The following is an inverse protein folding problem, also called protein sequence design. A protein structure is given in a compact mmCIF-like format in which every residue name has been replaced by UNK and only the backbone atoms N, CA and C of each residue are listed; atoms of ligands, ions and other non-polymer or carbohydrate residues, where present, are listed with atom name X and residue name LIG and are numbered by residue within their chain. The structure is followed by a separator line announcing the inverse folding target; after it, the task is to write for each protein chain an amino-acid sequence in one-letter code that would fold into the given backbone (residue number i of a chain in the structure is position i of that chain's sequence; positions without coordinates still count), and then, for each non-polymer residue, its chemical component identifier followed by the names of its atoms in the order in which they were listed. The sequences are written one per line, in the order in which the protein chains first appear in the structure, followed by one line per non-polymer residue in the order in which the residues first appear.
data_IF_201743540545
#
_entry.id   IF_201743540545
#
_cell.length_a   1.000
_cell.length_b   1.000
_cell.length_c   1.000
_cell.angle_alpha   90.00
_cell.angle_beta   90.00
_cell.angle_gamma   90.00
#
_symmetry.space_group_name_H-M   'P 1'
#
loop_
_entity.id
_entity.type
_entity.pdbx_description
1 polymer ?
#
# COMPACT_ATOMS: atom_id res chain seq x y z
N UNK A 1 31.09 20.74 -18.74
CA UNK A 1 31.79 20.97 -17.91
C UNK A 1 31.02 20.72 -16.31
N UNK A 2 31.75 19.91 -15.44
CA UNK A 2 30.93 20.24 -14.09
C UNK A 2 31.09 21.68 -13.78
N UNK A 3 29.79 22.14 -13.23
CA UNK A 3 29.77 23.62 -12.31
C UNK A 3 30.51 23.31 -11.33
N UNK A 4 30.98 24.01 -10.89
CA UNK A 4 31.38 24.58 -9.79
C UNK A 4 31.01 24.68 -8.46
N UNK A 5 31.08 23.67 -7.50
CA UNK A 5 30.32 23.86 -6.43
C UNK A 5 30.16 24.92 -5.60
N UNK A 6 31.02 26.09 -5.45
CA UNK A 6 30.23 27.19 -5.04
C UNK A 6 29.62 28.30 -6.01
N UNK A 7 29.78 27.88 -7.00
CA UNK A 7 28.20 28.43 -7.79
C UNK A 7 27.16 28.45 -7.77
N UNK A 8 27.09 26.78 -6.95
CA UNK A 8 25.96 26.35 -7.14
C UNK A 8 25.46 26.42 -5.84
N UNK A 9 26.05 26.80 -4.32
CA UNK A 9 25.48 27.34 -3.28
C UNK A 9 25.44 29.25 -3.21
N UNK A 10 25.82 29.83 -3.92
CA UNK A 10 25.43 31.18 -4.08
C UNK A 10 23.94 31.26 -4.63
N UNK A 11 23.72 30.08 -5.94
CA UNK A 11 22.23 31.04 -6.51
C UNK A 11 21.30 29.71 -5.86
N UNK A 12 21.44 28.93 -4.92
CA UNK A 12 20.46 28.38 -3.95
C UNK A 12 20.11 29.32 -2.90
N UNK A 13 21.09 29.79 -2.42
CA UNK A 13 20.99 30.70 -1.29
C UNK A 13 20.31 31.99 -1.83
N UNK A 14 20.69 32.58 -3.15
CA UNK A 14 19.53 33.98 -3.80
C UNK A 14 18.26 33.27 -3.86
N UNK A 15 17.65 32.25 -4.60
CA UNK A 15 16.81 31.34 -4.41
C UNK A 15 15.89 31.66 -3.07
N UNK A 16 16.91 31.13 -1.99
CA UNK A 16 16.07 30.79 -0.44
C UNK A 16 15.40 32.69 -0.10
N UNK A 17 16.41 33.71 -0.74
CA UNK A 17 16.46 35.08 -0.04
C UNK A 17 14.81 35.55 -1.31
N UNK A 18 14.71 35.25 -2.26
CA UNK A 18 13.78 35.46 -3.02
C UNK A 18 12.26 35.07 -2.57
N UNK A 19 12.53 33.68 -1.92
CA UNK A 19 10.98 33.17 -1.52
C UNK A 19 10.89 33.86 0.04
N UNK A 20 12.04 33.99 0.92
CA UNK A 20 11.60 34.45 2.09
C UNK A 20 11.50 36.07 2.15
N UNK A 21 12.18 36.73 1.45
CA UNK A 21 11.79 38.39 0.88
C UNK A 21 10.09 38.51 0.51
N UNK A 22 9.93 37.29 -0.79
CA UNK A 22 8.66 37.57 -1.63
C UNK A 22 7.62 37.00 -1.05
N UNK A 23 7.46 36.31 0.13
CA UNK A 23 6.52 35.72 1.15
C UNK A 23 6.18 37.26 2.63
N UNK A 24 7.22 37.66 2.63
CA UNK A 24 7.45 39.07 3.49
C UNK A 24 6.18 40.01 2.82
N UNK A 25 6.79 39.95 1.17
CA UNK A 25 5.47 41.35 0.77
C UNK A 25 4.34 40.51 0.30
N UNK A 26 3.92 39.60 0.06
CA UNK A 26 3.03 38.85 -0.16
C UNK A 26 2.64 37.67 0.54
N UNK A 27 1.88 37.50 1.97
CA UNK A 27 2.16 36.72 2.88
C UNK A 27 0.41 35.57 2.21
N UNK A 28 -0.37 35.80 1.37
CA UNK A 28 -1.01 34.91 0.78
C UNK A 28 -0.33 33.70 0.17
N UNK A 29 0.65 33.96 -0.37
CA UNK A 29 1.40 33.03 -1.19
C UNK A 29 2.51 32.08 -0.19
N UNK A 30 2.10 32.48 0.93
CA UNK A 30 2.57 31.20 2.13
C UNK A 30 2.03 29.47 1.63
N UNK A 31 1.20 29.57 1.73
CA UNK A 31 0.16 28.17 1.66
C UNK A 31 0.98 27.57 0.24
N UNK A 32 0.75 28.01 -0.94
CA UNK A 32 1.06 27.60 -1.61
C UNK A 32 2.45 27.43 -1.93
N UNK A 33 3.60 27.98 -1.41
CA UNK A 33 4.94 27.81 -1.00
C UNK A 33 5.40 26.85 -0.14
N UNK A 34 4.53 26.55 0.95
CA UNK A 34 4.52 25.73 2.23
C UNK A 34 3.98 23.80 1.60
N UNK A 35 3.31 23.84 0.21
CA UNK A 35 3.03 22.97 -0.57
C UNK A 35 3.98 21.94 -1.04
N UNK A 36 5.06 22.96 -1.54
CA UNK A 36 5.80 22.59 -2.62
C UNK A 36 7.32 22.21 -1.48
N UNK A 37 7.73 23.23 -0.19
CA UNK A 37 8.94 23.15 0.45
C UNK A 37 8.53 22.93 1.77
N UNK A 38 9.31 22.51 3.00
CA UNK A 38 9.20 23.29 4.34
C UNK A 38 10.58 23.68 4.95
N UNK A 39 11.00 24.19 5.74
CA UNK A 39 12.11 24.53 6.67
C UNK A 39 13.28 23.75 6.75
N UNK A 40 13.22 22.64 6.28
CA UNK A 40 14.36 21.36 6.38
C UNK A 40 15.25 21.48 4.46
N UNK A 41 14.36 21.94 3.80
CA UNK A 41 14.43 22.00 2.35
C UNK A 41 15.69 23.47 2.21
N UNK A 42 15.90 24.04 2.83
CA UNK A 42 16.30 25.80 3.07
C UNK A 42 17.89 24.93 3.34
N UNK A 43 19.21 25.19 3.15
CA UNK A 43 20.31 25.30 3.33
C UNK A 43 20.88 25.77 4.39
N UNK A 44 20.72 27.19 4.46
CA UNK A 44 20.90 28.10 5.81
C UNK A 44 20.13 27.58 6.93
N UNK A 45 20.91 27.39 8.22
CA UNK A 45 19.65 27.74 9.67
C UNK A 45 19.05 28.54 9.93
N UNK A 46 19.99 30.11 9.22
CA UNK A 46 18.92 30.75 9.23
C UNK A 46 17.63 31.56 8.45
N UNK A 47 17.56 30.79 7.39
CA UNK A 47 16.63 30.28 6.50
C UNK A 47 15.95 29.31 6.96
N UNK A 48 16.20 28.25 7.75
CA UNK A 48 15.68 27.80 8.01
C UNK A 48 14.59 28.37 9.44
N UNK A 49 14.91 28.94 9.95
CA UNK A 49 14.17 29.82 11.50
C UNK A 49 13.47 30.60 10.60
N UNK A 50 14.02 31.51 10.12
CA UNK A 50 13.18 32.42 9.19
C UNK A 50 11.88 31.66 8.67
N UNK A 51 11.85 30.90 7.60
CA UNK A 51 10.97 30.14 7.28
C UNK A 51 9.82 29.66 8.43
N UNK A 52 10.34 28.54 9.89
CA UNK A 52 9.49 28.03 10.42
C UNK A 52 8.73 29.40 10.90
N UNK A 53 9.68 30.53 11.42
CA UNK A 53 8.65 31.74 12.34
C UNK A 53 7.60 32.14 11.09
N UNK A 54 7.77 32.29 9.99
CA UNK A 54 6.71 32.74 9.18
C UNK A 54 5.75 31.48 8.97
N UNK A 55 5.60 30.46 9.80
CA UNK A 55 4.50 29.18 9.33
C UNK A 55 3.78 29.52 10.50
N UNK A 56 4.58 29.75 11.73
CA UNK A 56 3.41 29.87 13.09
C UNK A 56 3.19 31.34 13.21
N UNK A 57 3.76 32.47 12.24
CA UNK A 57 2.81 33.53 12.08
C UNK A 57 1.48 33.16 11.34
N UNK A 58 1.54 32.47 9.96
CA UNK A 58 0.72 32.35 9.33
C UNK A 58 -0.67 31.77 10.30
N UNK A 59 -0.29 30.25 11.22
CA UNK A 59 -0.90 29.53 11.51
C UNK A 59 -1.88 30.55 12.87
N UNK A 60 -1.46 31.76 13.15
CA UNK A 60 -1.56 32.59 14.06
C UNK A 60 -2.21 33.45 13.29
N UNK A 61 -2.74 33.65 12.25
CA UNK A 61 -3.43 34.51 11.20
C UNK A 61 -2.61 36.09 11.11
N UNK A 62 -1.38 36.14 11.85
CA UNK A 62 -0.49 37.00 11.53
C UNK A 62 0.03 37.75 10.47
N UNK A 63 0.09 38.52 9.88
CA UNK A 63 0.84 38.94 8.72
C UNK A 63 2.57 38.78 8.68
N UNK A 64 3.20 38.30 7.35
CA UNK A 64 4.26 38.15 7.31
C UNK A 64 5.05 39.89 6.97
N UNK A 65 5.51 40.08 7.41
CA UNK A 65 6.40 41.65 7.15
C UNK A 65 7.29 41.30 8.17
N UNK A 66 8.59 42.41 7.86
CA UNK A 66 10.08 42.17 8.49
C UNK A 66 9.98 42.27 10.07
N UNK A 67 8.76 43.50 10.10
CA UNK A 67 8.64 43.26 11.98
C UNK A 67 8.68 42.35 12.47
N UNK A 68 7.10 41.48 12.12
CA UNK A 68 6.69 40.91 12.68
C UNK A 68 7.09 39.44 12.51
N UNK A 69 8.00 39.44 11.92
CA UNK A 69 8.84 37.78 11.57
C UNK A 69 9.93 38.32 12.41
N UNK A 70 10.86 38.98 13.05
CA UNK A 70 11.69 39.70 13.66
C UNK A 70 11.56 39.64 15.20
N UNK A 71 9.85 40.27 15.71
CA UNK A 71 9.39 39.57 16.93
C UNK A 71 9.23 38.50 17.41
N UNK A 72 8.64 37.28 16.52
CA UNK A 72 8.39 35.99 16.48
C UNK A 72 9.90 35.41 16.73
N UNK A 73 10.80 36.05 15.62
CA UNK A 73 12.08 35.20 15.90
C UNK A 73 13.07 35.61 17.61
N UNK A 74 13.19 37.13 17.76
CA UNK A 74 13.26 37.56 19.32
C UNK A 74 12.35 36.68 20.16
N UNK A 75 11.57 36.81 19.88
CA UNK A 75 10.70 35.73 21.14
C UNK A 75 11.27 34.16 21.48
N UNK A 76 11.94 33.93 20.39
CA UNK A 76 12.23 32.21 20.36
C UNK A 76 14.36 32.49 20.73
N UNK A 77 14.63 33.71 21.11
CA UNK A 77 16.47 34.14 20.81
C UNK A 77 16.69 33.70 19.78
N UNK A 78 16.03 33.75 18.63
CA UNK A 78 16.60 33.12 17.12
C UNK A 78 17.01 34.30 16.48
N UNK A 79 16.77 35.37 16.61
CA UNK A 79 16.72 36.76 15.60
C UNK A 79 18.05 37.04 15.12
N UNK A 80 19.33 36.94 16.47
CA UNK A 80 20.49 36.95 15.91
C UNK A 80 21.37 35.66 15.03
N UNK A 81 21.20 34.77 15.18
CA UNK A 81 20.71 33.87 14.28
C UNK A 81 20.00 33.51 12.69
N UNK A 82 19.18 34.29 12.68
CA UNK A 82 18.64 34.67 11.45
C UNK A 82 19.21 36.07 10.77
N UNK A 83 20.48 36.47 10.82
CA UNK A 83 20.97 37.55 10.81
C UNK A 83 20.60 38.83 10.80
N UNK A 84 19.61 38.98 12.11
CA UNK A 84 19.25 40.08 12.83
C UNK A 84 17.76 40.78 12.08
N UNK A 85 17.19 42.20 12.74
CA UNK A 85 16.56 42.89 11.94
C UNK A 85 16.47 43.26 10.69
N UNK A 86 18.17 44.09 10.51
CA UNK A 86 18.13 44.57 8.81
C UNK A 86 18.01 43.86 8.17
N UNK A 87 18.77 42.15 8.17
CA UNK A 87 18.68 40.97 7.15
C UNK A 87 16.98 41.12 6.80
N UNK A 88 16.24 40.79 7.62
CA UNK A 88 14.90 40.68 7.24
C UNK A 88 14.33 41.81 6.32
N UNK A 89 14.46 42.89 6.53
CA UNK A 89 14.20 44.05 5.76
C UNK A 89 14.77 44.24 4.40
N UNK A 90 15.95 43.72 4.65
CA UNK A 90 17.12 43.28 3.36
C UNK A 90 15.99 42.17 2.24
N UNK A 91 15.98 41.13 2.89
CA UNK A 91 15.35 40.19 2.49
C UNK A 91 14.14 40.77 1.58
N UNK A 92 13.29 41.91 2.41
CA UNK A 92 11.89 42.11 2.19
C UNK A 92 12.22 43.00 0.48
N UNK A 93 13.09 43.81 1.25
CA UNK A 93 13.48 45.47 -0.10
C UNK A 93 14.11 44.40 -1.25
N UNK A 94 15.06 43.67 -1.35
CA UNK A 94 15.56 43.39 -2.38
C UNK A 94 15.52 42.31 -3.14
N UNK A 95 13.89 41.85 -3.33
CA UNK A 95 13.24 40.84 -3.37
C UNK A 95 12.26 41.51 -5.01
N UNK A 96 12.39 41.40 -6.35
CA UNK A 96 12.11 42.29 -7.38
C UNK A 96 10.44 41.96 -7.19
N UNK A 97 10.24 40.66 -7.13
CA UNK A 97 8.53 40.21 -7.67
C UNK A 97 8.51 38.85 -6.71
N UNK A 98 7.10 38.76 -6.50
CA UNK A 98 6.80 37.43 -5.75
C UNK A 98 6.19 37.00 -6.70
N UNK A 99 6.13 36.93 -7.79
CA UNK A 99 5.31 35.87 -8.88
C UNK A 99 5.98 34.76 -9.08
N UNK A 100 7.03 34.45 -8.96
CA UNK A 100 8.03 33.05 -9.09
C UNK A 100 8.12 32.06 -7.97
N UNK A 101 7.80 32.29 -7.18
CA UNK A 101 8.27 31.93 -5.42
C UNK A 101 7.44 30.35 -5.93
N UNK A 102 6.88 29.75 -5.98
CA UNK A 102 6.28 28.36 -6.53
C UNK A 102 7.43 27.91 -7.27
N UNK A 103 7.75 28.19 -7.99
CA UNK A 103 8.85 27.88 -9.16
C UNK A 103 10.41 27.94 -8.58
N UNK A 104 10.53 29.16 -7.64
CA UNK A 104 11.70 28.95 -6.79
C UNK A 104 11.30 27.77 -5.95
N UNK A 105 10.08 27.70 -5.37
CA UNK A 105 10.20 26.43 -3.91
C UNK A 105 10.74 25.36 -4.90
N UNK A 106 9.62 24.54 -6.41
CA UNK A 106 10.15 23.90 -6.98
C UNK A 106 11.89 23.18 -7.36
N UNK A 107 12.69 24.75 -7.65
CA UNK A 107 13.94 24.55 -7.58
C UNK A 107 14.68 24.31 -6.42
N UNK A 108 14.37 24.93 -5.00
CA UNK A 108 15.13 24.43 -3.90
C UNK A 108 15.01 23.20 -3.51
N UNK A 109 13.39 22.47 -3.63
CA UNK A 109 13.67 21.07 -3.49
C UNK A 109 14.13 20.32 -4.09
N UNK A 110 14.49 20.71 -5.49
CA UNK A 110 15.03 19.60 -6.01
C UNK A 110 16.56 19.70 -5.52
N UNK A 111 16.94 21.03 -5.15
CA UNK A 111 18.49 20.98 -5.01
C UNK A 111 18.46 20.26 -3.16
N UNK A 112 17.25 20.33 -2.85
CA UNK A 112 17.18 19.86 -0.99
C UNK A 112 17.26 18.11 -1.43
N UNK A 113 16.61 17.51 -2.37
CA UNK A 113 16.55 16.09 -2.28
C UNK A 113 17.85 16.21 -2.97
N UNK A 114 18.47 16.83 -3.73
CA UNK A 114 20.19 15.97 -4.23
C UNK A 114 21.16 16.29 -2.78
N UNK A 115 20.85 17.45 -2.17
CA UNK A 115 22.10 17.27 -0.81
C UNK A 115 21.64 16.38 0.12
N UNK A 116 20.41 15.95 0.52
CA UNK A 116 19.49 14.54 1.20
C UNK A 116 20.73 13.73 0.58
N UNK A 117 20.33 13.00 -1.07
CA UNK A 117 20.80 12.09 -1.34
C UNK A 117 22.54 12.03 -0.94
N UNK A 118 23.17 13.23 -1.40
CA UNK A 118 24.65 13.27 -0.89
C UNK A 118 25.29 12.36 -0.03
N UNK A 119 23.96 13.20 1.65
CA UNK A 119 23.87 13.08 2.70
C UNK A 119 24.42 11.53 2.91
N UNK A 120 23.27 10.87 2.39
CA UNK A 120 23.05 9.55 2.37
C UNK A 120 23.88 8.77 1.96
N UNK A 121 24.23 9.16 0.56
CA UNK A 121 25.57 8.73 0.26
C UNK A 121 26.82 8.50 1.26
N UNK A 122 27.23 9.62 2.01
CA UNK A 122 28.16 10.04 2.24
C UNK A 122 28.26 8.72 3.96
N UNK A 123 26.97 8.81 4.52
CA UNK A 123 26.36 7.73 5.63
C UNK A 123 26.19 6.45 5.03
N UNK A 124 26.23 5.99 4.02
CA UNK A 124 26.31 4.49 3.91
C UNK A 124 27.67 4.58 3.47
N UNK A 125 28.40 5.30 2.60
CA UNK A 125 30.19 4.97 2.62
C UNK A 125 30.91 4.51 3.94
N UNK A 126 30.56 5.53 5.19
CA UNK A 126 30.79 5.64 6.33
C UNK A 126 30.49 4.36 6.85
N UNK A 127 29.11 3.86 6.74
CA UNK A 127 28.85 2.11 7.37
C UNK A 127 29.61 1.16 6.59
N UNK A 128 29.86 1.21 5.33
CA UNK A 128 30.63 0.46 4.57
C UNK A 128 31.85 0.07 5.38
N UNK A 129 32.47 1.60 5.61
CA UNK A 129 34.28 1.46 5.72
C UNK A 129 34.11 0.96 7.49
N UNK A 130 33.04 1.43 8.41
CA UNK A 130 33.04 1.54 10.01
C UNK A 130 32.03 0.18 9.93
N UNK A 131 32.06 -1.20 9.78
CA UNK A 131 30.52 -1.76 9.39
C UNK A 131 30.18 -2.23 10.97
N UNK A 132 30.58 -1.89 11.96
CA UNK A 132 30.72 -2.01 13.60
C UNK A 132 30.27 -3.58 14.22
N UNK A 133 30.43 -4.13 13.09
CA UNK A 133 30.18 -5.62 13.66
C UNK A 133 29.27 -6.39 12.14
N UNK A 134 28.50 -5.48 12.01
CA UNK A 134 27.61 -5.86 11.13
C UNK A 134 27.96 -6.74 9.87
N UNK A 135 27.33 -7.72 9.22
CA UNK A 135 27.52 -8.10 8.25
C UNK A 135 26.66 -7.87 7.38
N UNK A 136 27.27 -8.46 5.93
CA UNK A 136 26.95 -7.77 4.55
C UNK A 136 25.60 -7.60 4.07
N UNK A 137 24.87 -8.34 4.96
CA UNK A 137 23.06 -7.83 4.38
C UNK A 137 22.63 -7.53 5.57
N UNK A 138 22.79 -7.01 7.00
CA UNK A 138 22.71 -6.01 8.09
C UNK A 138 22.95 -4.95 6.78
N UNK A 139 24.22 -4.23 6.69
CA UNK A 139 24.33 -2.82 6.11
C UNK A 139 24.13 -3.24 4.41
N UNK A 140 23.23 -3.85 3.92
CA UNK A 140 22.35 -3.44 2.80
C UNK A 140 21.13 -3.38 3.66
N UNK A 141 20.08 -4.07 4.50
CA UNK A 141 19.04 -3.59 4.58
C UNK A 141 19.27 -1.70 5.28
N UNK A 142 20.32 -2.18 5.82
CA UNK A 142 20.66 -0.05 6.52
C UNK A 142 20.63 0.43 5.48
N UNK A 143 21.24 0.72 4.27
CA UNK A 143 21.65 1.60 2.87
C UNK A 143 20.08 1.60 2.37
N UNK A 144 19.53 0.56 2.18
CA UNK A 144 18.12 0.58 1.61
C UNK A 144 16.92 1.57 2.58
N UNK A 145 17.07 1.25 4.02
CA UNK A 145 16.29 2.28 4.86
C UNK A 145 16.17 3.64 4.47
N UNK A 146 18.19 3.82 4.61
CA UNK A 146 18.04 5.09 4.19
C UNK A 146 17.66 5.86 3.17
N UNK A 147 17.81 4.95 1.77
CA UNK A 147 17.54 5.33 0.51
C UNK A 147 16.04 5.85 0.48
N UNK A 148 14.97 4.99 1.29
CA UNK A 148 13.71 4.83 1.49
C UNK A 148 12.93 5.79 2.31
N UNK A 149 13.71 6.01 3.31
CA UNK A 149 12.94 7.07 3.97
C UNK A 149 13.57 8.70 3.51
N UNK A 150 13.88 8.90 2.58
CA UNK A 150 14.47 9.89 1.55
C UNK A 150 12.78 9.99 0.23
N UNK A 151 12.61 9.05 -0.06
CA UNK A 151 11.57 8.95 -0.98
C UNK A 151 10.16 8.82 -0.37
N UNK A 152 10.24 8.42 0.85
CA UNK A 152 8.88 8.96 1.80
C UNK A 152 8.61 9.86 2.20
N UNK A 153 9.66 10.96 2.42
CA UNK A 153 9.38 12.12 2.37
C UNK A 153 8.99 13.45 1.12
N UNK A 154 9.83 12.46 -0.15
CA UNK A 154 9.32 13.12 -1.07
C UNK A 154 8.22 12.36 -1.82
N UNK A 155 7.69 11.87 -1.43
CA UNK A 155 6.04 11.44 -1.85
C UNK A 155 5.24 12.24 -1.19
N UNK A 156 5.03 12.08 0.18
CA UNK A 156 3.98 12.64 1.38
C UNK A 156 4.00 14.42 0.53
N UNK A 157 4.32 14.98 -0.25
CA UNK A 157 4.00 16.10 -0.66
C UNK A 157 3.57 16.60 -1.80
N UNK A 158 3.47 15.58 -2.74
CA UNK A 158 2.66 15.24 -3.96
C UNK A 158 0.95 15.03 -4.19
N UNK A 159 0.44 15.28 -2.56
CA UNK A 159 -0.90 15.12 -2.56
C UNK A 159 -1.09 16.05 -3.15
N UNK A 160 -1.69 15.99 -4.66
CA UNK A 160 -2.99 16.81 -5.66
C UNK A 160 -4.19 16.74 -4.96
N UNK A 161 -4.45 18.08 -4.39
CA UNK A 161 -5.79 18.58 -3.98
C UNK A 161 -6.61 18.75 -5.32
N UNK A 162 -7.03 17.80 -5.81
CA UNK A 162 -7.95 18.03 -7.23
C UNK A 162 -9.65 18.45 -6.70
N UNK A 163 -9.61 19.05 -7.40
CA UNK A 163 -10.35 20.16 -7.76
C UNK A 163 -12.23 19.35 -8.09
N UNK A 164 -13.16 19.59 -7.59
CA UNK A 164 -14.03 18.85 -7.86
C UNK A 164 -14.78 18.60 -9.57
N UNK A 165 -15.00 20.09 -10.18
CA UNK A 165 -14.67 20.55 -11.77
C UNK A 165 -13.90 18.90 -12.39
N UNK A 166 -12.75 19.09 -11.87
CA UNK A 166 -11.77 18.16 -12.71
C UNK A 166 -12.04 16.53 -12.68
N UNK A 167 -12.73 16.15 -11.67
CA UNK A 167 -13.15 14.76 -10.88
C UNK A 167 -14.20 14.46 -11.34
N UNK A 168 -15.24 15.39 -11.72
CA UNK A 168 -16.73 15.22 -12.18
C UNK A 168 -16.30 14.60 -13.73
N UNK A 169 -15.49 14.90 -14.67
CA UNK A 169 -15.39 14.24 -15.94
C UNK A 169 -15.36 12.84 -15.97
N UNK A 170 -13.81 12.45 -15.30
CA UNK A 170 -13.42 11.46 -14.77
C UNK A 170 -14.01 10.54 -14.44
N UNK A 171 -15.46 10.62 -13.01
CA UNK A 171 -16.31 9.75 -12.84
C UNK A 171 -16.98 9.92 -13.85
N UNK A 172 -17.44 10.55 -14.49
CA UNK A 172 -18.44 10.14 -15.83
C UNK A 172 -17.95 9.22 -17.20
N UNK A 173 -16.60 9.87 -17.43
CA UNK A 173 -15.96 8.58 -18.46
C UNK A 173 -15.91 7.49 -17.81
N UNK A 174 -15.35 6.84 -16.29
CA UNK A 174 -15.43 6.29 -15.73
C UNK A 174 -16.88 5.06 -16.20
N UNK A 175 -17.56 5.96 -15.59
CA UNK A 175 -19.23 5.35 -15.65
C UNK A 175 -19.49 4.86 -17.44
N UNK A 176 -18.98 5.57 -18.36
CA UNK A 176 -19.59 5.00 -19.43
C UNK A 176 -18.82 3.85 -19.81
N UNK A 177 -17.16 3.84 -19.48
CA UNK A 177 -16.60 3.27 -19.83
C UNK A 177 -16.88 1.51 -19.11
N UNK A 178 -17.36 1.64 -18.05
CA UNK A 178 -18.60 0.32 -17.91
C UNK A 178 -19.41 0.34 -18.32
N UNK A 179 -20.51 0.95 -18.53
CA UNK A 179 -21.43 1.15 -19.33
C UNK A 179 -21.02 0.09 -21.16
N UNK A 180 -20.48 0.76 -21.24
CA UNK A 180 -19.78 0.27 -22.81
C UNK A 180 -19.29 -1.00 -22.83
N UNK A 181 -18.54 -1.57 -21.51
CA UNK A 181 -17.64 -3.11 -21.20
C UNK A 181 -19.45 -4.41 -21.08
N UNK A 182 -20.69 -3.98 -21.18
CA UNK A 182 -21.24 -4.68 -20.82
C UNK A 182 -20.73 -5.27 -19.40
N UNK A 183 -20.10 -5.08 -18.49
CA UNK A 183 -19.70 -5.39 -17.10
C UNK A 183 -20.66 -5.04 -16.08
N UNK A 184 -21.41 -5.42 -15.51
CA UNK A 184 -22.02 -4.79 -14.60
C UNK A 184 -20.76 -4.54 -12.63
N UNK A 185 -19.57 -4.66 -12.97
CA UNK A 185 -18.41 -4.76 -12.28
C UNK A 185 -17.43 -3.19 -12.03
N UNK A 186 -17.64 -2.73 -11.17
CA UNK A 186 -16.84 -1.43 -10.97
C UNK A 186 -15.06 -1.57 -10.32
N UNK A 187 -15.01 -3.23 -9.99
CA UNK A 187 -13.60 -3.47 -10.12
C UNK A 187 -13.64 -5.04 -10.51
N UNK A 188 -12.38 -5.57 -10.61
CA UNK A 188 -11.81 -6.58 -11.01
C UNK A 188 -12.45 -7.96 -10.46
N UNK A 189 -13.04 -8.86 -11.49
CA UNK A 189 -13.44 -10.32 -10.90
C UNK A 189 -12.74 -11.23 -10.04
N UNK A 190 -13.64 -11.46 -8.93
CA UNK A 190 -12.66 -12.67 -8.16
C UNK A 190 -13.12 -13.60 -8.49
N UNK A 191 -13.63 -14.11 -9.56
CA UNK A 191 -14.04 -15.21 -10.19
C UNK A 191 -15.36 -16.21 -9.69
N UNK A 192 -15.89 -15.19 -8.76
CA UNK A 192 -17.45 -15.97 -8.17
C UNK A 192 -18.44 -14.77 -8.41
N UNK A 193 -19.36 -15.66 -8.92
CA UNK A 193 -20.58 -14.89 -9.29
C UNK A 193 -21.41 -13.75 -8.15
N UNK A 194 -21.74 -14.82 -7.26
CA UNK A 194 -22.09 -14.02 -6.14
C UNK A 194 -21.57 -13.09 -5.30
N UNK A 195 -19.97 -13.74 -5.09
CA UNK A 195 -19.11 -12.84 -4.69
C UNK A 195 -18.80 -11.17 -5.06
N UNK A 196 -19.05 -11.51 -6.53
CA UNK A 196 -18.71 -10.24 -7.38
C UNK A 196 -19.87 -9.31 -7.47
N UNK A 197 -21.15 -10.14 -7.63
CA UNK A 197 -22.69 -9.38 -7.20
C UNK A 197 -22.47 -8.40 -6.07
N UNK A 198 -22.12 -9.00 -5.19
CA UNK A 198 -21.93 -8.75 -3.69
C UNK A 198 -21.10 -7.45 -3.90
N UNK A 199 -19.84 -7.94 -4.11
CA UNK A 199 -18.57 -6.95 -3.98
C UNK A 199 -18.22 -5.56 -4.84
N UNK A 200 -19.01 -5.92 -6.31
CA UNK A 200 -18.80 -5.56 -7.31
C UNK A 200 -17.55 -5.36 -8.23
N UNK A 201 -16.81 -6.65 -7.73
CA UNK A 201 -15.56 -6.60 -7.45
C UNK A 201 -14.51 -5.97 -6.91
N UNK A 202 -12.92 -6.64 -6.70
CA UNK A 202 -11.97 -6.10 -5.93
C UNK A 202 -12.06 -4.45 -7.14
N UNK A 203 -11.56 -3.57 -5.95
CA UNK A 203 -12.07 -2.25 -6.52
C UNK A 203 -10.14 -1.55 -6.41
N UNK A 204 -9.71 -0.91 -7.32
CA UNK A 204 -8.50 -0.49 -7.23
C UNK A 204 -8.20 0.47 -6.20
N UNK A 205 -7.10 0.48 -5.26
CA UNK A 205 -6.93 0.85 -4.39
C UNK A 205 -7.51 0.55 -3.02
N UNK A 206 -8.10 -0.94 -2.88
CA UNK A 206 -8.76 -1.04 -1.62
C UNK A 206 -7.71 -2.29 -1.00
N UNK A 207 -8.06 -2.47 0.02
CA UNK A 207 -7.74 -3.61 1.00
C UNK A 207 -8.49 -4.42 1.56
N UNK A 208 -8.40 -4.87 1.01
CA UNK A 208 -9.82 -6.54 1.40
C UNK A 208 -8.78 -7.69 2.70
N UNK A 209 -9.52 -7.86 3.47
CA UNK A 209 -8.95 -8.85 4.59
C UNK A 209 -9.78 -10.21 4.48
N UNK A 210 -9.09 -10.58 4.15
CA UNK A 210 -9.68 -12.29 4.36
C UNK A 210 -9.27 -13.12 5.58
N UNK A 211 -10.10 -12.83 6.46
CA UNK A 211 -10.16 -13.51 7.48
C UNK A 211 -10.89 -14.90 8.26
N UNK A 212 -10.24 -16.05 8.14
CA UNK A 212 -10.30 -17.47 9.13
C UNK A 212 -9.65 -17.82 9.95
N UNK A 213 -10.13 -18.87 10.86
CA UNK A 213 -9.23 -20.30 11.91
C UNK A 213 -8.68 -20.79 10.71
N UNK A 214 -7.63 -21.36 11.14
CA UNK A 214 -7.19 -22.43 10.48
C UNK A 214 -7.88 -23.47 9.74
N UNK A 215 -7.42 -24.30 8.91
CA UNK A 215 -7.76 -24.85 7.72
C UNK A 215 -9.00 -24.31 7.57
N UNK A 216 -9.75 -23.57 7.52
CA UNK A 216 -11.12 -23.22 7.10
C UNK A 216 -11.25 -22.34 5.32
N UNK A 217 -9.93 -22.94 4.93
CA UNK A 217 -9.44 -22.45 2.93
C UNK A 217 -8.87 -21.23 3.46
N UNK A 218 -8.41 -20.19 4.06
CA UNK A 218 -8.05 -18.60 3.67
C UNK A 218 -6.91 -18.86 2.50
N UNK A 219 -5.92 -19.21 2.71
CA UNK A 219 -4.53 -19.61 1.02
C UNK A 219 -5.73 -20.18 0.06
N UNK A 220 -6.59 -20.60 0.64
CA UNK A 220 -6.90 -21.65 -1.00
C UNK A 220 -8.30 -20.27 -1.75
N UNK A 221 -9.03 -20.16 -0.71
CA UNK A 221 -9.52 -18.58 -1.65
C UNK A 221 -8.70 -17.70 -1.85
N UNK A 222 -7.69 -17.38 -1.66
CA UNK A 222 -6.64 -15.95 -1.92
C UNK A 222 -6.20 -16.24 -3.45
N UNK A 223 -5.62 -17.64 -3.24
CA UNK A 223 -4.74 -18.67 -4.59
C UNK A 223 -5.93 -18.30 -5.78
N UNK A 224 -6.79 -18.92 -5.00
CA UNK A 224 -7.88 -18.85 -6.38
C UNK A 224 -8.49 -17.76 -6.67
N UNK A 225 -8.68 -16.72 -6.18
CA UNK A 225 -8.97 -15.64 -6.82
C UNK A 225 -7.56 -15.01 -7.52
N UNK A 226 -6.67 -15.29 -7.49
CA UNK A 226 -5.25 -14.89 -8.06
C UNK A 226 -5.00 -15.53 -9.28
N UNK A 227 -5.27 -16.98 -9.29
CA UNK A 227 -5.72 -17.77 -10.30
C UNK A 227 -6.65 -17.27 -11.50
N UNK A 228 -7.91 -17.18 -10.89
CA UNK A 228 -8.96 -16.00 -11.72
C UNK A 228 -8.27 -14.83 -12.55
N UNK A 229 -7.55 -14.05 -11.49
CA UNK A 229 -7.43 -12.22 -12.15
C UNK A 229 -6.64 -12.84 -13.29
N UNK A 230 -5.24 -13.75 -12.90
CA UNK A 230 -4.62 -14.41 -14.35
C UNK A 230 -5.43 -14.90 -15.68
N UNK A 231 -6.26 -15.68 -15.05
CA UNK A 231 -6.88 -16.35 -16.32
C UNK A 231 -8.09 -15.23 -16.98
N UNK A 232 -8.17 -13.96 -16.78
CA UNK A 232 -9.75 -12.92 -16.88
C UNK A 232 -8.29 -12.24 -17.93
N UNK A 233 -9.20 -12.34 -18.98
CA UNK A 233 -8.98 -11.30 -20.30
C UNK A 233 -8.67 -9.93 -20.22
N UNK A 234 -9.41 -9.59 -19.45
CA UNK A 234 -9.86 -8.23 -18.99
C UNK A 234 -8.79 -7.40 -18.24
N UNK A 235 -8.03 -7.99 -17.12
CA UNK A 235 -6.98 -7.52 -16.25
C UNK A 235 -6.14 -8.26 -17.39
N UNK A 236 -5.30 -7.47 -17.36
CA UNK A 236 -3.91 -6.98 -18.32
C UNK A 236 -2.47 -7.24 -17.30
N UNK A 237 -2.58 -7.17 -15.83
CA UNK A 237 -1.24 -6.34 -15.04
C UNK A 237 -0.90 -8.05 -14.49
N UNK A 238 0.26 -8.12 -13.96
CA UNK A 238 0.55 -9.48 -12.77
C UNK A 238 -0.19 -9.49 -11.91
N UNK A 239 0.32 -10.64 -11.11
CA UNK A 239 -0.03 -10.96 -9.40
C UNK A 239 1.19 -11.16 -8.94
N UNK A 240 1.32 -10.24 -7.76
CA UNK A 240 2.57 -10.67 -6.69
C UNK A 240 1.90 -11.09 -5.43
N UNK A 241 2.16 -12.42 -5.24
CA UNK A 241 1.79 -13.12 -3.62
C UNK A 241 3.16 -13.06 -3.21
N UNK A 242 2.43 -12.15 -1.79
CA UNK A 242 3.66 -12.49 -0.65
C UNK A 242 3.49 -13.88 0.08
N UNK A 243 4.08 -14.68 0.14
CA UNK A 243 3.71 -15.49 0.52
C UNK A 243 5.49 -15.85 2.62
N UNK A 244 4.81 -15.22 3.37
CA UNK A 244 5.23 -15.69 4.60
C UNK A 244 5.21 -16.83 5.32
N UNK A 245 4.56 -17.63 4.89
CA UNK A 245 3.81 -18.74 5.64
C UNK A 245 4.54 -20.09 5.12
N UNK A 246 4.65 -19.89 3.43
CA UNK A 246 4.50 -20.98 3.19
C UNK A 246 5.50 -20.91 1.86
N UNK A 247 6.24 -21.82 1.45
CA UNK A 247 7.65 -21.74 0.09
C UNK A 247 6.81 -21.60 -1.13
N UNK A 248 7.49 -21.02 -2.03
CA UNK A 248 6.65 -20.73 -3.45
C UNK A 248 6.59 -21.72 -3.82
N UNK A 249 7.17 -23.26 -4.05
CA UNK A 249 7.58 -24.35 -4.38
C UNK A 249 5.89 -24.93 -3.65
N UNK A 250 5.76 -25.29 -2.82
CA UNK A 250 4.67 -25.69 -2.14
C UNK A 250 3.50 -24.70 -2.77
N UNK A 251 3.30 -23.62 -2.96
CA UNK A 251 2.00 -22.53 -3.13
C UNK A 251 2.08 -22.84 -4.68
N UNK A 252 2.84 -23.40 -5.73
CA UNK A 252 3.14 -23.75 -7.16
C UNK A 252 2.25 -24.92 -6.96
N UNK A 253 2.92 -26.09 -6.57
CA UNK A 253 2.34 -27.44 -6.66
C UNK A 253 1.08 -27.02 -6.17
N UNK A 254 0.35 -26.38 -5.42
CA UNK A 254 -1.18 -26.14 -5.07
C UNK A 254 -1.88 -26.04 -5.59
N UNK A 255 -1.12 -24.20 -6.41
CA UNK A 255 -2.22 -24.21 -7.91
C UNK A 255 -2.15 -25.03 -8.88
N UNK A 256 -0.79 -25.89 -9.14
CA UNK A 256 -0.83 -26.97 -9.83
C UNK A 256 -1.96 -27.78 -9.87
N UNK A 257 -2.20 -28.35 -8.73
CA UNK A 257 -3.08 -29.42 -8.79
C UNK A 257 -4.72 -28.91 -8.41
N UNK A 258 -4.76 -27.99 -8.16
CA UNK A 258 -6.02 -27.22 -8.23
C UNK A 258 -6.24 -26.89 -9.43
N UNK A 259 -5.63 -26.24 -10.13
CA UNK A 259 -6.04 -25.60 -11.66
C UNK A 259 -6.49 -27.26 -13.13
N UNK A 260 -5.81 -28.65 -12.06
CA UNK A 260 -5.45 -29.89 -12.87
C UNK A 260 -6.91 -30.44 -12.67
N UNK A 261 -7.68 -30.03 -11.04
CA UNK A 261 -8.33 -30.96 -10.25
C UNK A 261 -7.99 -32.33 -9.63
N UNK A 262 -6.78 -32.32 -9.03
CA UNK A 262 -5.88 -33.19 -9.34
C UNK A 262 -5.53 -33.24 -7.87
N UNK A 263 -6.22 -34.49 -6.74
CA UNK A 263 -5.79 -34.50 -5.25
C UNK A 263 -4.03 -34.44 -5.15
N UNK A 264 -4.20 -33.50 -4.19
CA UNK A 264 -2.91 -32.51 -3.76
C UNK A 264 -2.20 -33.73 -3.32
N UNK A 265 -2.48 -34.66 -2.65
CA UNK A 265 -1.98 -35.63 -1.86
C UNK A 265 -0.86 -36.79 -3.28
N UNK A 266 -1.96 -37.07 -4.28
CA UNK A 266 -1.28 -37.75 -5.43
C UNK A 266 -0.31 -37.17 -6.02
N UNK A 267 -0.06 -35.90 -5.93
CA UNK A 267 1.01 -34.64 -6.46
C UNK A 267 1.98 -34.46 -5.58
N UNK A 268 1.57 -34.54 -4.58
CA UNK A 268 2.70 -34.52 -3.71
C UNK A 268 3.62 -35.77 -3.44
N UNK A 269 2.67 -36.79 -3.63
CA UNK A 269 3.35 -38.55 -3.66
C UNK A 269 3.32 -39.19 -4.83
N UNK A 270 3.35 -38.27 -6.27
CA UNK A 270 3.90 -38.48 -7.46
C UNK A 270 3.26 -39.67 -8.05
N UNK A 271 2.25 -40.13 -7.03
CA UNK A 271 1.29 -41.40 -7.39
C UNK A 271 -0.16 -41.15 -8.52
N UNK A 272 0.25 -40.09 -9.54
CA UNK A 272 -0.76 -39.80 -10.77
C UNK A 272 -0.72 -40.64 -11.34
N UNK A 273 -1.94 -41.15 -11.99
CA UNK A 273 -2.22 -41.84 -13.32
C UNK A 273 -1.75 -41.22 -14.73
N UNK A 274 -1.85 -41.78 -15.41
CA UNK A 274 -1.40 -41.22 -16.76
C UNK A 274 -2.11 -39.93 -17.29
N UNK A 275 -3.82 -40.69 -16.98
CA UNK A 275 -4.52 -39.14 -17.30
C UNK A 275 -4.35 -38.13 -16.49
N UNK A 276 -4.18 -38.49 -15.22
CA UNK A 276 -3.80 -37.36 -13.93
C UNK A 276 -2.88 -36.19 -14.48
N UNK A 277 -1.68 -36.99 -14.55
CA UNK A 277 -0.45 -36.65 -15.09
C UNK A 277 -0.39 -35.74 -16.85
N UNK A 278 -1.24 -36.31 -17.40
CA UNK A 278 -1.56 -35.42 -18.53
C UNK A 278 -2.19 -33.62 -18.61
N UNK A 279 -3.13 -34.12 -17.57
CA UNK A 279 -4.19 -33.00 -16.95
C UNK A 279 -3.25 -31.70 -15.91
N UNK A 280 -2.26 -32.44 -15.48
CA UNK A 280 -1.53 -31.92 -14.54
C UNK A 280 -0.17 -31.00 -15.58
N UNK A 281 0.18 -31.60 -16.77
CA UNK A 281 1.13 -31.02 -17.58
C UNK A 281 0.30 -30.33 -18.59
N UNK A 282 -0.74 -30.32 -19.09
CA UNK A 282 -1.78 -29.44 -19.66
C UNK A 282 -1.99 -27.96 -18.64
N UNK A 283 -2.04 -28.17 -17.31
CA UNK A 283 -2.50 -27.12 -16.50
C UNK A 283 -0.82 -26.28 -16.37
N UNK A 284 -0.17 -27.06 -16.29
CA UNK A 284 1.25 -26.22 -16.22
C UNK A 284 1.75 -25.58 -17.44
N UNK A 285 1.22 -26.14 -18.65
CA UNK A 285 1.57 -25.26 -19.70
C UNK A 285 0.62 -24.03 -20.03
N UNK A 286 -0.61 -24.28 -19.44
CA UNK A 286 -1.86 -23.02 -19.15
C UNK A 286 -1.28 -21.91 -18.61
N UNK A 287 -0.58 -22.12 -17.24
CA UNK A 287 0.10 -21.17 -15.87
C UNK A 287 1.38 -20.94 -16.07
N UNK A 288 2.26 -21.15 -16.63
CA UNK A 288 3.46 -21.36 -17.55
C UNK A 288 4.11 -19.45 -17.87
N UNK A 289 3.00 -18.86 -18.55
CA UNK A 289 2.98 -18.00 -19.46
C UNK A 289 1.81 -16.38 -18.84
N UNK A 290 1.44 -16.86 -17.35
CA UNK A 290 0.85 -16.17 -16.79
C UNK A 290 2.04 -15.59 -16.19
N UNK A 291 1.52 -13.83 -15.76
CA UNK A 291 2.51 -12.82 -15.07
C UNK A 291 2.03 -13.35 -13.22
N UNK A 292 2.44 -14.44 -12.79
CA UNK A 292 2.47 -14.78 -11.78
C UNK A 292 3.71 -14.39 -10.44
N UNK A 293 3.75 -13.66 -9.82
CA UNK A 293 5.08 -13.41 -9.37
C UNK A 293 5.15 -13.72 -7.37
N UNK A 294 5.65 -14.53 -7.33
CA UNK A 294 6.11 -15.71 -5.60
C UNK A 294 6.79 -15.08 -4.80
N UNK A 295 6.74 -13.99 -3.93
CA UNK A 295 7.56 -14.32 -3.02
C UNK A 295 7.57 -14.60 -1.91
N UNK A 296 8.54 -15.51 -1.34
CA UNK A 296 8.29 -16.43 0.02
C UNK A 296 9.79 -16.38 0.92
N UNK A 297 9.91 -14.95 1.26
CA UNK A 297 10.56 -14.34 2.02
C UNK A 297 9.86 -14.58 3.46
N UNK A 298 10.36 -14.92 4.56
CA UNK A 298 9.54 -15.22 5.80
C UNK A 298 9.72 -14.06 6.74
N UNK A 299 10.75 -13.43 6.34
CA UNK A 299 11.15 -12.21 7.47
C UNK A 299 10.65 -10.98 6.23
N UNK A 300 9.44 -10.12 6.40
CA UNK A 300 9.29 -9.06 5.92
C UNK A 300 8.70 -7.76 6.78
N UNK A 301 9.12 -6.70 5.89
CA UNK A 301 8.75 -5.50 6.83
C UNK A 301 7.49 -4.97 6.20
N UNK A 302 6.97 -4.14 6.49
CA UNK A 302 5.50 -3.76 5.35
C UNK A 302 6.48 -2.82 4.40
N UNK A 303 7.51 -1.70 4.74
CA UNK A 303 8.40 -0.88 3.54
C UNK A 303 9.45 -1.71 2.39
N UNK A 304 9.70 -3.20 3.04
CA UNK A 304 10.40 -3.87 2.42
C UNK A 304 9.43 -4.58 1.26
N UNK A 305 8.37 -4.70 1.83
CA UNK A 305 7.16 -5.18 0.96
C UNK A 305 6.73 -4.33 -0.10
N UNK A 306 6.51 -2.97 0.79
CA UNK A 306 5.91 -2.08 -0.41
C UNK A 306 7.12 -1.60 -1.63
N UNK A 307 8.06 -1.87 -1.22
CA UNK A 307 9.46 -1.64 -2.14
C UNK A 307 9.75 -2.97 -3.44
N UNK A 308 9.78 -3.76 -3.02
CA UNK A 308 9.45 -4.81 -3.92
C UNK A 308 8.56 -5.40 -4.58
N UNK A 309 7.34 -5.05 -4.57
CA UNK A 309 6.18 -4.30 -4.97
C UNK A 309 5.65 -3.50 -5.98
N UNK A 310 6.71 -2.23 -5.57
CA UNK A 310 7.06 -1.30 -6.60
C UNK A 310 7.95 -1.75 -7.54
N UNK A 311 8.80 -2.45 -7.22
CA UNK A 311 9.84 -2.85 -8.41
C UNK A 311 9.04 -3.99 -9.11
N UNK A 312 8.11 -4.72 -8.58
CA UNK A 312 7.45 -5.57 -9.78
C UNK A 312 6.88 -4.65 -10.26
N UNK A 313 6.19 -4.13 -10.21
CA UNK A 313 5.27 -3.45 -10.81
C UNK A 313 5.69 -2.66 -11.77
N UNK A 314 6.86 -1.97 -12.00
CA UNK A 314 7.71 -1.18 -12.86
C UNK A 314 8.54 -2.57 -13.92
N UNK A 315 8.83 -3.33 -13.23
CA UNK A 315 8.93 -4.54 -14.34
C UNK A 315 8.11 -5.03 -15.03
N UNK A 316 6.91 -5.33 -15.15
CA UNK A 316 5.98 -5.61 -15.23
C UNK A 316 5.55 -4.84 -16.72
N UNK A 317 5.15 -5.06 -17.83
CA UNK A 317 4.65 -4.15 -18.92
C UNK A 317 3.30 -3.52 -18.64
N UNK A 318 2.46 -4.43 -17.76
CA UNK A 318 1.32 -3.50 -17.81
C UNK A 318 0.89 -3.18 -15.82
N UNK A 319 2.19 -3.29 -15.42
CA UNK A 319 2.09 -3.59 -13.81
C UNK A 319 1.42 -4.33 -13.26
N UNK A 320 1.06 -3.89 -12.02
CA UNK A 320 0.38 -5.22 -11.25
C UNK A 320 -1.16 -4.97 -10.98
N UNK A 321 -2.20 -5.97 -11.55
CA UNK A 321 -3.09 -5.79 -10.75
C UNK A 321 -4.58 -6.52 -9.57
N UNK A 322 -2.92 -7.07 -9.18
CA UNK A 322 -3.27 -7.51 -7.81
C UNK A 322 -2.09 -7.77 -7.12
N UNK A 323 -2.15 -7.28 -5.34
CA UNK A 323 -1.13 -7.92 -4.68
C UNK A 323 -2.07 -9.24 -3.25
N UNK A 324 -1.99 -10.08 -3.26
CA UNK A 324 -1.71 -10.89 -2.05
C UNK A 324 -0.72 -11.42 -0.70
N UNK A 325 -0.76 -11.08 0.17
CA UNK A 325 -0.10 -11.00 1.72
C UNK A 325 -0.82 -12.63 2.73
N UNK A 326 -0.04 -13.33 2.22
CA UNK A 326 -0.35 -14.76 3.62
C UNK A 326 0.43 -14.67 4.36
N UNK A 327 0.40 -14.31 5.54
CA UNK A 327 -0.81 -13.25 6.15
C UNK A 327 0.26 -12.51 7.19
N UNK A 328 -0.81 -11.36 7.53
CA UNK A 328 -0.22 -10.45 8.52
C UNK A 328 1.01 -10.56 9.48
N UNK A 329 -0.35 -11.26 10.05
CA UNK A 329 0.65 -11.58 12.08
C UNK A 329 1.86 -12.30 11.67
N UNK A 330 2.64 -12.48 10.07
CA UNK A 330 4.14 -13.07 10.26
C UNK A 330 4.82 -12.24 9.87
N UNK A 331 4.41 -11.05 9.53
CA UNK A 331 5.40 -9.34 9.40
C UNK A 331 5.59 -9.13 10.32
N UNK A 332 7.10 -8.40 10.55
CA UNK A 332 7.78 -7.96 11.62
C UNK A 332 8.53 -6.61 11.04
N UNK A 333 8.16 -5.56 12.47
CA UNK A 333 8.83 -4.04 12.21
C UNK A 333 10.02 -4.06 13.09
N UNK A 334 11.04 -4.13 12.52
CA UNK A 334 12.45 -4.39 13.07
C UNK A 334 12.82 -3.06 14.66
N UNK A 335 11.97 -2.30 14.13
CA UNK A 335 12.61 -1.18 14.71
C UNK A 335 11.58 -0.96 16.67
N UNK A 336 10.23 -1.80 16.59
CA UNK A 336 8.88 -1.63 17.28
C UNK A 336 9.38 -3.00 18.47
N UNK A 337 9.62 -2.21 19.49
CA UNK A 337 9.40 -2.87 21.32
C UNK A 337 7.94 -2.94 21.29
N UNK A 338 7.21 -2.34 20.77
CA UNK A 338 5.85 -1.80 21.25
C UNK A 338 4.93 -2.55 20.82
N UNK A 339 3.78 -2.89 21.61
CA UNK A 339 3.05 -4.38 21.43
C UNK A 339 2.37 -4.12 20.27
N UNK A 340 2.21 -5.64 20.21
CA UNK A 340 1.76 -6.46 18.77
C UNK A 340 0.76 -5.86 18.04
N UNK A 341 -0.56 -5.35 19.01
CA UNK A 341 -1.52 -4.56 18.22
C UNK A 341 -0.84 -3.08 17.74
N UNK A 342 -0.30 -2.43 18.16
CA UNK A 342 0.23 -1.65 17.31
C UNK A 342 1.15 -1.46 15.95
N UNK A 343 1.93 -2.66 16.28
CA UNK A 343 2.68 -2.75 14.66
C UNK A 343 1.83 -3.82 13.88
N UNK A 344 0.85 -4.41 14.42
CA UNK A 344 -0.72 -4.25 12.92
C UNK A 344 -0.98 -3.71 12.51
N UNK A 345 -1.49 -2.49 13.50
CA UNK A 345 -2.31 -1.42 13.36
C UNK A 345 -1.08 -0.35 12.05
N UNK A 346 0.27 -0.32 12.33
CA UNK A 346 1.00 -0.08 11.27
C UNK A 346 1.01 -0.77 9.64
N UNK A 347 1.32 -1.95 10.29
CA UNK A 347 1.12 -2.96 8.68
C UNK A 347 -0.15 -2.79 8.00
N UNK A 348 -1.22 -2.80 8.66
CA UNK A 348 -2.50 -2.45 8.50
C UNK A 348 -2.49 -1.09 7.31
N UNK A 349 -2.16 0.18 8.01
CA UNK A 349 -1.90 0.87 7.40
C UNK A 349 -1.02 1.19 6.20
N UNK A 350 0.04 0.87 6.73
CA UNK A 350 1.10 0.71 5.14
C UNK A 350 0.60 -0.24 4.11
N UNK A 351 -0.33 -1.49 4.13
CA UNK A 351 -0.48 -1.82 3.27
C UNK A 351 -2.00 -1.21 2.46
N UNK A 352 -2.92 -0.45 3.23
CA UNK A 352 -3.69 0.34 2.31
C UNK A 352 -3.16 1.49 1.50
N UNK A 353 -2.31 2.81 2.11
CA UNK A 353 -1.40 3.36 1.39
C UNK A 353 -0.76 2.64 0.49
N UNK A 354 -0.23 1.45 0.40
CA UNK A 354 0.30 0.35 -1.08
C UNK A 354 -0.66 0.18 -1.71
N UNK A 355 -1.95 -0.10 -1.90
CA UNK A 355 -3.24 -0.33 -2.16
C UNK A 355 -3.81 1.15 -3.12
N UNK A 356 -3.61 2.38 -2.30
CA UNK A 356 -3.83 3.35 -3.05
C UNK A 356 -2.56 3.97 -3.64
N UNK A 357 -1.41 3.76 -3.71
CA UNK A 357 -0.37 4.05 -4.20
C UNK A 357 0.05 3.44 -5.36
N UNK A 358 -0.49 1.98 -5.55
CA UNK A 358 -0.07 1.32 -6.72
C UNK A 358 -1.52 1.56 -7.83
N UNK A 359 -2.80 1.75 -7.08
CA UNK A 359 -3.84 1.96 -7.88
C UNK A 359 -4.04 -0.01 -7.92
N UNK A 360 -4.14 -0.85 -6.81
CA UNK A 360 -4.31 -2.03 -7.26
C UNK A 360 -5.33 -2.59 -5.82
N UNK A 361 -5.92 -3.60 -6.42
CA UNK A 361 -6.38 -4.28 -5.11
C UNK A 361 -5.40 -4.70 -4.29
N UNK A 362 -5.34 -4.88 -2.61
CA UNK A 362 -4.39 -5.67 -2.24
C UNK A 362 -5.64 -7.16 -0.77
N UNK A 363 -4.90 -7.46 -0.88
CA UNK A 363 -5.97 -8.91 -0.14
C UNK A 363 -4.89 -9.16 0.85
N UNK A 364 -5.03 -9.25 1.45
CA UNK A 364 -4.27 -9.28 2.98
C UNK A 364 -4.95 -10.72 4.14
N UNK A 365 -4.37 -11.85 4.34
CA UNK A 365 -4.70 -12.60 5.05
C UNK A 365 -4.57 -12.24 6.40
N UNK A 366 -5.72 -13.08 7.36
CA UNK A 366 -5.83 -12.60 8.75
C UNK A 366 -6.14 -13.99 9.78
N UNK A 367 -5.73 -14.30 10.33
CA UNK A 367 -5.90 -15.55 11.17
C UNK A 367 -6.48 -14.97 12.51
N UNK A 368 -7.92 -15.44 12.97
CA UNK A 368 -8.81 -15.07 13.93
C UNK A 368 -8.54 -15.43 15.10
N UNK A 369 -8.77 -14.75 16.11
CA UNK A 369 -8.41 -15.07 17.47
C UNK A 369 -9.21 -16.55 17.47
N UNK A 370 -8.66 -17.34 18.68
CA UNK A 370 -9.19 -18.77 19.56
C UNK A 370 -10.39 -18.60 20.24
N UNK A 371 -10.70 -17.40 20.58
CA UNK A 371 -11.94 -17.13 21.45
C UNK A 371 -12.94 -17.52 20.05
N UNK A 372 -13.29 -17.09 19.25
CA UNK A 372 -14.30 -17.66 18.24
C UNK A 372 -14.52 -19.44 18.73
N UNK A 373 -13.73 -20.24 18.47
CA UNK A 373 -14.04 -21.66 19.02
C UNK A 373 -15.02 -22.21 19.79
N UNK A 374 -14.96 -21.16 20.93
CA UNK A 374 -15.26 -21.00 22.45
C UNK A 374 -16.83 -20.81 22.40
N UNK A 375 -17.35 -19.88 21.33
CA UNK A 375 -18.87 -19.74 21.04
C UNK A 375 -19.56 -21.26 20.62
N UNK A 376 -21.35 -20.95 21.15
CA UNK A 376 -21.76 -22.30 20.35
C UNK A 376 -21.93 -21.59 18.56
N UNK A 377 -22.09 -20.68 18.77
CA UNK A 377 -22.06 -20.64 16.93
C UNK A 377 -20.81 -20.07 16.79
N UNK A 378 -19.97 -20.49 15.71
CA UNK A 378 -18.77 -20.11 15.26
C UNK A 378 -18.58 -19.58 14.24
N UNK A 379 -19.27 -18.70 13.85
CA UNK A 379 -19.21 -18.30 12.60
C UNK A 379 -18.77 -16.67 13.15
N UNK A 380 -17.85 -16.69 12.41
CA UNK A 380 -16.83 -15.21 12.82
C UNK A 380 -17.71 -13.72 12.84
N UNK A 381 -17.03 -13.20 13.43
CA UNK A 381 -17.50 -11.54 13.53
C UNK A 381 -16.55 -10.61 13.49
N UNK A 382 -16.83 -9.49 13.51
CA UNK A 382 -15.66 -8.34 13.44
C UNK A 382 -15.02 -8.67 14.80
N UNK A 383 -15.96 -8.53 16.24
CA UNK A 383 -14.69 -8.72 17.29
C UNK A 383 -13.50 -9.52 17.33
N UNK A 384 -13.87 -11.03 16.34
CA UNK A 384 -12.96 -11.69 16.44
C UNK A 384 -11.66 -11.14 15.88
N UNK A 385 -11.33 -10.13 15.28
CA UNK A 385 -10.65 -9.56 14.92
C UNK A 385 -9.54 -8.29 16.05
N UNK A 386 -9.99 -8.76 17.55
CA UNK A 386 -9.63 -8.50 18.63
C UNK A 386 -8.69 -7.29 18.59
N UNK A 387 -7.29 -8.10 18.20
CA UNK A 387 -6.08 -7.88 18.49
C UNK A 387 -5.64 -7.19 17.31
N UNK A 388 -6.27 -6.57 16.13
CA UNK A 388 -6.78 -5.57 15.22
C UNK A 388 -7.41 -4.61 14.65
N UNK A 389 -7.98 -4.24 15.84
CA UNK A 389 -9.19 -3.06 16.02
C UNK A 389 -8.54 -2.13 14.61
N UNK A 390 -7.17 -1.47 14.16
CA UNK A 390 -7.20 -0.63 13.18
C UNK A 390 -7.13 -1.35 11.88
N UNK A 391 -7.13 -2.61 11.21
CA UNK A 391 -7.57 -3.44 10.72
C UNK A 391 -9.66 -3.28 10.18
N UNK A 392 -9.85 -3.03 11.34
CA UNK A 392 -11.24 -2.69 10.75
C UNK A 392 -11.56 -1.00 10.61
N UNK A 393 -10.53 -0.26 11.26
CA UNK A 393 -10.64 0.86 10.45
C UNK A 393 -10.20 1.02 9.49
N UNK A 394 -9.16 0.71 8.71
CA UNK A 394 -8.09 0.35 7.56
C UNK A 394 -8.84 -0.09 6.24
N UNK A 395 -9.33 -1.37 6.47
CA UNK A 395 -9.85 -2.33 5.61
C UNK A 395 -11.43 -1.40 4.85
N UNK A 396 -11.24 -1.85 3.22
CA UNK A 396 -12.58 -1.10 2.60
C UNK A 396 -13.64 -2.78 2.86
N UNK A 397 -13.05 -3.76 3.11
CA UNK A 397 -14.25 -5.23 2.64
C UNK A 397 -13.03 -5.38 3.84
N UNK A 398 -13.89 -6.79 4.58
CA UNK A 398 -13.60 -7.64 5.02
C UNK A 398 -14.46 -9.14 5.30
N UNK A 399 -13.40 -9.96 4.91
CA UNK A 399 -14.21 -11.33 4.43
C UNK A 399 -13.94 -12.36 5.26
N UNK A 400 -15.19 -13.52 5.82
CA UNK A 400 -15.03 -14.33 6.90
C UNK A 400 -14.69 -15.24 6.33
N UNK A 401 -14.06 -16.74 6.57
CA UNK A 401 -14.43 -18.22 5.76
C UNK A 401 -15.02 -18.43 6.97
N UNK A 402 -16.32 -19.36 6.86
CA UNK A 402 -16.71 -20.33 7.57
C UNK A 402 -17.15 -21.82 6.69
N UNK A 403 -16.87 -22.63 7.33
CA UNK A 403 -16.71 -24.24 6.84
C UNK A 403 -17.61 -25.15 8.15
N UNK A 404 -18.66 -24.91 8.12
CA UNK A 404 -19.40 -26.13 9.00
C UNK A 404 -18.69 -27.02 9.45
N UNK A 405 -18.76 -27.86 8.83
CA UNK A 405 -17.94 -29.58 8.10
C UNK A 405 -16.38 -29.59 8.95
N UNK A 406 -15.61 -28.60 9.14
CA UNK A 406 -14.75 -28.65 10.14
C UNK A 406 -14.76 -28.32 11.83
N UNK A 407 -15.96 -27.92 12.33
CA UNK A 407 -16.30 -28.22 13.56
C UNK A 407 -17.40 -29.50 13.59
N UNK A 408 -18.25 -29.97 13.01
CA UNK A 408 -18.94 -30.76 12.80
C UNK A 408 -18.83 -31.90 11.46
N UNK A 409 -18.14 -32.91 12.06
CA UNK A 409 -18.08 -34.05 10.86
C UNK A 409 -19.01 -34.57 10.24
N UNK A 410 -20.12 -34.52 11.11
CA UNK A 410 -21.89 -35.60 10.31
C UNK A 410 -22.65 -34.38 9.89
N UNK A 411 -21.84 -32.74 9.75
CA UNK A 411 -22.50 -31.59 9.12
C UNK A 411 -23.30 -32.12 7.69
N UNK A 412 -24.62 -32.10 7.50
CA UNK A 412 -25.81 -31.79 6.60
C UNK A 412 -24.95 -30.91 5.47
N UNK A 413 -24.40 -29.76 5.45
CA UNK A 413 -24.05 -29.07 5.09
C UNK A 413 -22.38 -29.22 4.32
N UNK A 414 -22.22 -30.91 4.11
CA UNK A 414 -20.93 -31.24 3.26
C UNK A 414 -20.47 -30.01 2.44
N UNK A 415 -18.83 -29.65 2.08
CA UNK A 415 -18.60 -28.93 1.26
C UNK A 415 -19.15 -27.65 1.01
N UNK A 416 -19.84 -26.87 1.61
CA UNK A 416 -20.14 -25.59 1.88
C UNK A 416 -19.17 -25.02 2.80
N UNK A 417 -18.72 -23.93 1.91
CA UNK A 417 -18.29 -22.51 2.62
C UNK A 417 -19.24 -21.22 2.21
N UNK A 418 -19.15 -20.65 4.02
CA UNK A 418 -19.83 -19.20 3.92
C UNK A 418 -18.82 -18.79 3.59
N UNK A 419 -18.91 -17.45 2.68
CA UNK A 419 -18.09 -16.22 2.90
C UNK A 419 -19.09 -14.96 3.72
N UNK A 420 -18.87 -14.49 4.81
CA UNK A 420 -19.18 -13.74 5.46
C UNK A 420 -18.64 -12.36 5.34
N UNK A 421 -19.17 -11.66 4.52
CA UNK A 421 -18.87 -9.88 4.19
C UNK A 421 -19.19 -9.06 5.42
N UNK A 422 -18.53 -8.91 6.44
CA UNK A 422 -18.11 -8.59 7.88
C UNK A 422 -18.28 -6.82 7.67
N UNK A 423 -17.36 -6.12 6.58
CA UNK A 423 -17.05 -4.95 6.51
C UNK A 423 -17.20 -4.89 5.10
N UNK A 424 -17.79 -3.86 4.56
CA UNK A 424 -17.97 -3.12 3.35
C UNK A 424 -18.54 -1.58 2.81
N UNK A 425 -17.19 -0.74 2.60
CA UNK A 425 -17.54 0.24 2.25
C UNK A 425 -18.41 0.89 2.01
N UNK A 426 -18.58 0.06 0.06
CA UNK A 426 -18.93 0.44 -0.49
C UNK A 426 -20.64 -0.34 -0.79
N UNK A 427 -21.10 -1.00 -0.11
CA UNK A 427 -21.66 -2.12 0.01
C UNK A 427 -22.19 -2.30 1.00
N UNK A 428 -23.26 -3.43 1.02
CA UNK A 428 -24.07 -4.20 2.02
C UNK A 428 -23.28 -5.18 2.58
N UNK A 429 -23.43 -5.57 3.60
CA UNK A 429 -22.56 -6.49 4.40
C UNK A 429 -23.76 -7.76 3.83
N UNK A 430 -23.14 -9.40 4.46
CA UNK A 430 -24.15 -10.17 4.27
C UNK A 430 -23.26 -11.43 3.98
N UNK A 431 -23.99 -12.43 3.44
CA UNK A 431 -23.27 -13.85 2.98
C UNK A 431 -23.24 -14.56 1.65
N UNK A 432 -22.31 -15.09 1.26
CA UNK A 432 -22.67 -15.70 0.11
C UNK A 432 -21.39 -17.06 0.36
N UNK A 433 -22.21 -18.24 -0.29
CA UNK A 433 -21.69 -19.59 -0.34
C UNK A 433 -21.26 -20.34 -1.19
N UNK A 434 -19.70 -20.56 -1.06
CA UNK A 434 -19.01 -21.62 -2.07
C UNK A 434 -19.18 -22.38 -1.89
N UNK A 435 -18.57 -23.42 -2.91
CA UNK A 435 -17.88 -24.91 -2.73
C UNK A 435 -17.04 -24.83 -3.02
N UNK A 436 -16.47 -25.84 -1.40
CA UNK A 436 -15.37 -26.35 -1.08
C UNK A 436 -14.74 -27.35 -1.11
N UNK A 437 -14.11 -27.88 -2.57
CA UNK A 437 -13.41 -29.09 -3.00
C UNK A 437 -12.24 -29.56 -2.20
N UNK A 438 -11.96 -30.50 -1.08
CA UNK A 438 -11.06 -30.50 -0.24
C UNK A 438 -10.06 -30.73 -1.21
N UNK A 439 -10.36 -32.18 -1.79
CA UNK A 439 -9.30 -32.71 -2.64
C UNK A 439 -8.76 -32.22 -3.35
N UNK A 440 -9.28 -31.33 -3.89
CA UNK A 440 -8.54 -30.28 -5.06
C UNK A 440 -7.86 -29.10 -4.29
N UNK A 441 -8.67 -28.75 -3.25
CA UNK A 441 -8.26 -27.28 -2.46
C UNK A 441 -9.10 -26.39 -3.24
N UNK A 442 -9.67 -26.12 -3.59
CA UNK A 442 -10.23 -25.71 -4.53
C UNK A 442 -11.76 -25.21 -3.83
N UNK A 443 -11.94 -23.44 -4.39
CA UNK A 443 -13.59 -23.03 -4.10
C UNK A 443 -14.42 -22.67 -5.61
N UNK A 444 -15.53 -23.12 -5.60
CA UNK A 444 -16.20 -22.88 -6.74
C UNK A 444 -17.68 -22.64 -6.28
N UNK A 445 -18.34 -21.70 -7.80
CA UNK A 445 -19.43 -21.16 -6.99
C UNK A 445 -20.51 -22.42 -6.50
N UNK A 446 -21.49 -21.75 -5.44
CA UNK A 446 -22.47 -22.73 -5.21
C UNK A 446 -23.33 -23.10 -5.99
N UNK A 447 -23.87 -24.54 -6.42
CA UNK A 447 -25.09 -25.04 -7.27
C UNK A 447 -25.70 -25.06 -6.78
N UNK A 448 -27.06 -23.57 -6.52
CA UNK A 448 -27.78 -23.66 -6.73
C UNK A 448 -28.99 -24.66 -7.07
N UNK A 449 -29.35 -25.83 -6.31
CA UNK A 449 -30.44 -26.92 -7.07
C UNK A 449 -32.36 -26.11 -7.51
N UNK A 450 -31.86 -25.50 -8.48
CA UNK A 450 -32.75 -24.74 -9.33
C UNK A 450 -34.07 -26.09 -9.44
N UNK A 451 -34.25 -26.83 -9.03
CA UNK A 451 -35.40 -27.91 -8.92
C UNK A 451 -36.89 -27.81 -8.27
N UNK A 452 -36.52 -26.65 -7.26
CA UNK A 452 -37.68 -26.27 -6.55
C UNK A 452 -39.06 -25.47 -7.20
N UNK A 453 -38.96 -24.66 -8.11
CA UNK A 453 -39.89 -23.46 -8.93
C UNK A 453 -40.39 -23.61 -9.84
N UNK A 454 -40.67 -25.33 -10.23
CA UNK A 454 -41.23 -25.72 -11.74
C UNK A 454 -42.56 -26.27 -11.47
N UNK A 455 -42.91 -26.34 -9.87
CA UNK A 455 -44.36 -26.91 -10.01
C UNK A 455 -45.31 -25.42 -8.95
N UNK A 456 -45.68 -24.42 -9.54
CA UNK A 456 -46.53 -24.17 -9.30
C UNK A 456 -47.32 -22.98 -10.55
#
# INVERSE_FOLDING_TARGET
MPSNPIENTEQVRDLERAILGGLMLETERYDAVSEIIDFSDFEGQDHQNIFQSMGELVNSNKPLDPLTVSDRLDSKNLLTRAGGKNYLIDLASTTPSAANLEAYAGLIRQKSISRRLMKINSEISELIINPQGKDAEELLDEAETKIFSLNDEASRKSTDIQKLDELIPQSIERMNEIAKSGSSLLGSSTGYKDLDTRLQGLQDGDLIIVAARPSMGKTALSMNIAENFLINKDVLGGVLIFSLEMPAESLTTRLLASNAKIDQQKVRSASMNQDELKKFMESSSKLKDLPLYIDDSSLLSPMELRARARRINRQDPNGLSLIVVDYLQLMQIPTSQENRVNQISEISRSLKMLAKELKVPVVALSQLNRAVEQRPNKRPIMADLRDSGAIEQDADVILFIYRDEVYNEDSEEGNKAEIIIGKQRNGPIGKVNLTFLKEYTRFEDFAVDTYYDSIQ
#
